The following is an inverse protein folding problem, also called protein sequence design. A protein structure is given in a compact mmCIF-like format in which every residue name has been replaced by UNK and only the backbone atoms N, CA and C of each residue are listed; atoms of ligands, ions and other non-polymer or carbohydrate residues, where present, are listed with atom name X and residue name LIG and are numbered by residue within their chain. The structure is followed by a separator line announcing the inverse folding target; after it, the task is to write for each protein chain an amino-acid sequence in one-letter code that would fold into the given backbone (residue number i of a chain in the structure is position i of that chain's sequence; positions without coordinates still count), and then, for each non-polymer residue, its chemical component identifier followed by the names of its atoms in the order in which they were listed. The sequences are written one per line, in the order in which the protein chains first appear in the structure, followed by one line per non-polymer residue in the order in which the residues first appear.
data_IF_225944240010
#
_entry.id   IF_225944240010
#
_cell.length_a   1.000
_cell.length_b   1.000
_cell.length_c   1.000
_cell.angle_alpha   90.00
_cell.angle_beta   90.00
_cell.angle_gamma   90.00
#
_symmetry.space_group_name_H-M   'P 1'
#
loop_
_entity.id
_entity.type
_entity.pdbx_description
1 polymer ?
#
# COMPACT_ATOMS: atom_id res chain seq x y z
N UNK A 1 79.98 11.31 17.18
CA UNK A 1 79.06 10.18 16.80
C UNK A 1 77.75 10.35 17.09
N UNK A 2 77.49 11.11 15.91
CA UNK A 2 75.83 12.18 16.12
C UNK A 2 75.48 12.66 14.55
N UNK A 3 75.82 11.75 13.61
CA UNK A 3 75.62 11.90 12.38
C UNK A 3 74.59 10.73 11.61
N UNK A 4 74.94 9.91 11.87
CA UNK A 4 74.11 8.70 11.33
C UNK A 4 72.41 8.51 11.85
N UNK A 5 72.23 9.25 13.09
CA UNK A 5 70.75 9.45 13.32
C UNK A 5 69.55 9.93 12.33
N UNK A 6 70.20 11.36 12.26
CA UNK A 6 69.57 12.25 11.14
C UNK A 6 69.09 12.00 9.79
N UNK A 7 70.18 11.34 9.23
CA UNK A 7 69.77 10.23 8.03
C UNK A 7 68.99 9.52 7.53
N UNK A 8 68.44 9.12 8.39
CA UNK A 8 67.72 7.76 8.99
C UNK A 8 66.34 8.45 9.39
N UNK A 9 66.04 9.67 9.72
CA UNK A 9 64.87 9.86 9.52
C UNK A 9 64.37 10.80 8.67
N UNK A 10 65.04 11.13 7.56
CA UNK A 10 65.35 11.75 6.51
C UNK A 10 64.15 10.96 5.37
N UNK A 11 65.26 9.65 5.14
CA UNK A 11 64.50 8.94 4.26
C UNK A 11 63.27 7.91 5.01
N UNK A 12 62.71 7.63 5.99
CA UNK A 12 61.73 7.66 6.44
C UNK A 12 60.35 8.12 5.84
N UNK A 13 60.61 9.37 6.20
CA UNK A 13 59.55 10.70 6.14
C UNK A 13 59.01 10.47 4.41
N UNK A 14 60.12 10.45 3.51
CA UNK A 14 59.74 9.99 1.74
C UNK A 14 59.01 9.28 1.47
N UNK A 15 59.22 7.64 2.16
CA UNK A 15 58.08 7.03 1.78
C UNK A 15 56.90 6.55 2.30
N UNK A 16 56.67 7.42 3.16
CA UNK A 16 55.08 7.47 4.10
C UNK A 16 54.49 8.40 3.42
N UNK A 17 55.14 9.24 2.63
CA UNK A 17 54.21 10.00 1.87
C UNK A 17 53.95 9.67 0.30
N UNK A 18 54.15 8.63 -0.20
CA UNK A 18 54.19 8.06 -1.12
C UNK A 18 53.03 6.86 -1.27
N UNK A 19 53.00 6.43 -0.13
CA UNK A 19 51.40 5.39 0.32
C UNK A 19 50.17 6.31 0.36
N UNK A 20 50.31 7.79 0.36
CA UNK A 20 48.53 8.37 0.54
C UNK A 20 48.51 8.91 -0.81
N UNK A 21 48.71 8.40 -2.24
CA UNK A 21 48.39 8.80 -3.13
C UNK A 21 47.42 8.01 -3.97
N UNK A 22 47.32 7.09 -3.96
CA UNK A 22 46.79 5.32 -3.94
C UNK A 22 45.24 5.15 -3.74
N UNK A 23 45.00 5.76 -2.84
CA UNK A 23 43.84 4.90 -2.03
C UNK A 23 42.33 6.45 -3.20
N UNK A 24 42.40 6.27 -4.27
CA UNK A 24 41.61 7.25 -5.16
C UNK A 24 41.45 6.95 -6.58
N UNK A 25 41.07 5.41 -6.14
CA UNK A 25 40.07 4.67 -7.33
C UNK A 25 39.53 3.27 -7.44
N UNK A 26 38.63 3.84 -6.91
CA UNK A 26 37.28 3.28 -6.05
C UNK A 26 35.58 3.65 -6.74
N UNK A 27 35.68 4.88 -7.18
CA UNK A 27 34.41 5.67 -7.43
C UNK A 27 34.02 5.11 -9.41
N UNK A 28 33.51 4.55 -9.74
CA UNK A 28 32.88 4.75 -10.65
C UNK A 28 32.50 3.25 -11.54
N UNK A 29 31.59 2.27 -10.41
CA UNK A 29 30.93 1.54 -11.58
C UNK A 29 29.07 1.51 -11.25
N UNK A 30 28.71 2.64 -11.72
CA UNK A 30 27.24 2.43 -11.40
C UNK A 30 26.31 1.22 -11.14
N UNK A 31 26.27 0.90 -10.12
CA UNK A 31 25.23 0.17 -9.54
C UNK A 31 24.12 1.15 -9.00
N UNK A 32 23.30 1.28 -9.93
CA UNK A 32 22.23 2.44 -9.72
C UNK A 32 21.37 0.62 -9.08
N UNK A 33 20.81 0.69 -7.60
CA UNK A 33 20.23 -0.40 -7.34
C UNK A 33 19.06 -0.88 -8.45
N UNK A 34 18.91 -1.63 -9.29
CA UNK A 34 18.39 -2.20 -10.04
C UNK A 34 17.12 -2.32 -8.63
N UNK A 35 15.89 -1.50 -9.21
CA UNK A 35 14.81 -1.27 -8.06
C UNK A 35 14.31 -2.94 -7.89
N UNK A 36 14.55 -3.29 -6.72
CA UNK A 36 13.98 -5.12 -7.08
C UNK A 36 12.83 -4.97 -7.28
N UNK A 37 12.06 -5.89 -8.40
CA UNK A 37 10.79 -6.09 -8.55
C UNK A 37 10.02 -6.29 -7.42
N UNK A 38 8.87 -5.54 -7.34
CA UNK A 38 7.78 -5.87 -5.66
C UNK A 38 7.88 -6.98 -5.47
N UNK A 39 7.93 -8.00 -6.42
CA UNK A 39 7.44 -9.66 -6.18
C UNK A 39 8.78 -10.07 -5.73
N UNK A 40 9.69 -9.51 -5.76
CA UNK A 40 11.08 -10.39 -5.08
C UNK A 40 11.34 -9.75 -3.70
N UNK A 41 10.55 -8.82 -2.64
CA UNK A 41 10.30 -8.58 -1.59
C UNK A 41 8.96 -9.41 -1.42
N UNK A 42 8.08 -9.78 -1.87
CA UNK A 42 7.00 -10.53 -1.42
C UNK A 42 7.62 -11.61 -0.78
N UNK A 43 6.81 -12.01 0.12
CA UNK A 43 6.73 -13.36 1.26
C UNK A 43 5.95 -13.94 1.59
N UNK A 44 5.56 -14.71 1.29
CA UNK A 44 4.41 -16.18 1.69
C UNK A 44 4.99 -16.57 2.66
N UNK A 45 4.86 -15.52 3.99
CA UNK A 45 5.44 -16.15 5.44
C UNK A 45 4.00 -17.05 6.23
N UNK A 46 4.31 -17.88 6.98
CA UNK A 46 3.29 -18.44 7.72
C UNK A 46 1.78 -17.74 8.95
N UNK A 47 2.33 -16.16 8.95
CA UNK A 47 2.24 -15.62 10.02
C UNK A 47 0.37 -15.60 9.73
N UNK A 48 -0.36 -15.50 10.08
CA UNK A 48 -1.57 -15.17 10.44
C UNK A 48 -2.06 -13.96 10.10
N UNK A 49 -1.44 -13.24 9.59
CA UNK A 49 -1.80 -11.42 9.29
C UNK A 49 -3.13 -11.43 8.79
N UNK A 50 -3.63 -12.29 7.80
CA UNK A 50 -4.95 -11.63 7.24
C UNK A 50 -5.80 -12.87 6.94
N UNK A 51 -5.12 -13.73 8.64
CA UNK A 51 -6.83 -14.78 9.17
C UNK A 51 -7.09 -15.11 10.42
N UNK A 52 -8.03 -15.46 10.97
CA UNK A 52 -8.01 -15.76 11.73
C UNK A 52 -9.18 -16.79 12.20
N UNK A 53 -8.75 -17.64 12.90
CA UNK A 53 -9.84 -19.23 13.21
C UNK A 53 -11.12 -17.98 13.79
N UNK A 54 -12.05 -18.80 13.84
CA UNK A 54 -13.73 -18.88 14.67
C UNK A 54 -14.07 -19.66 15.19
N UNK A 55 -14.70 -19.33 16.33
CA UNK A 55 -15.60 -20.82 17.00
C UNK A 55 -17.10 -20.60 15.82
N UNK A 56 -17.24 -20.98 14.89
CA UNK A 56 -18.85 -21.04 14.00
C UNK A 56 -18.96 -21.66 12.68
N UNK A 57 -20.02 -21.42 12.12
CA UNK A 57 -20.14 -22.16 10.73
C UNK A 57 -19.85 -20.74 10.19
N UNK A 58 -19.64 -21.28 8.35
CA UNK A 58 -19.72 -20.20 7.23
C UNK A 58 -20.64 -18.84 7.56
N UNK A 59 -21.34 -19.19 7.94
CA UNK A 59 -22.54 -18.13 7.20
C UNK A 59 -22.94 -17.18 8.50
N UNK A 60 -22.43 -17.89 9.98
CA UNK A 60 -22.46 -16.61 11.01
C UNK A 60 -21.47 -16.42 11.30
N UNK A 61 -20.23 -16.71 10.39
CA UNK A 61 -18.61 -16.04 10.48
C UNK A 61 -18.88 -14.55 9.41
N UNK A 62 -19.38 -15.00 8.71
CA UNK A 62 -19.65 -14.46 7.46
C UNK A 62 -20.61 -13.10 7.18
N UNK A 63 -21.63 -13.11 8.00
CA UNK A 63 -22.68 -12.57 8.50
C UNK A 63 -21.62 -11.93 10.12
N UNK A 64 -21.24 -12.06 10.84
CA UNK A 64 -20.34 -11.42 11.56
C UNK A 64 -19.71 -10.57 10.80
N UNK A 65 -18.57 -11.09 9.58
CA UNK A 65 -17.85 -10.24 8.76
C UNK A 65 -18.81 -8.74 8.23
N UNK A 66 -19.74 -8.86 7.64
CA UNK A 66 -20.71 -8.31 6.94
C UNK A 66 -21.16 -6.75 7.75
N UNK A 67 -21.41 -7.82 9.01
CA UNK A 67 -21.78 -6.42 10.55
C UNK A 67 -20.97 -5.37 10.87
N UNK A 68 -19.49 -6.50 10.54
CA UNK A 68 -18.21 -5.44 11.10
C UNK A 68 -17.97 -4.33 10.19
N UNK A 69 -18.08 -4.62 8.58
CA UNK A 69 -17.77 -3.82 7.61
C UNK A 69 -19.06 -2.43 7.97
N UNK A 70 -20.18 -2.80 7.72
CA UNK A 70 -21.44 -2.28 7.75
C UNK A 70 -21.26 -1.26 9.16
N UNK A 71 -20.76 -1.37 10.20
CA UNK A 71 -20.78 -0.42 11.32
C UNK A 71 -19.44 0.49 11.42
N UNK A 72 -18.42 -0.14 10.17
CA UNK A 72 -17.61 0.59 9.83
C UNK A 72 -17.49 1.72 8.92
N UNK A 73 -19.14 1.70 8.38
CA UNK A 73 -19.54 2.85 7.42
C UNK A 73 -18.83 2.09 5.72
N UNK A 74 -18.71 0.88 5.53
CA UNK A 74 -18.34 0.43 4.45
C UNK A 74 -20.06 0.09 3.94
N UNK A 75 -19.74 0.29 2.33
CA UNK A 75 -20.56 0.06 1.32
C UNK A 75 -21.18 -1.90 1.18
N UNK A 76 -21.57 -2.27 1.30
CA UNK A 76 -21.74 -3.97 1.19
C UNK A 76 -22.02 -3.54 -0.88
N UNK A 77 -20.60 -4.35 -1.29
CA UNK A 77 -20.64 -4.38 -3.26
C UNK A 77 -21.25 -5.93 -3.51
N UNK A 78 -20.53 -6.87 -2.51
CA UNK A 78 -20.79 -8.25 -2.37
C UNK A 78 -21.08 -9.24 -1.86
N UNK A 79 -21.93 -9.89 -1.58
CA UNK A 79 -21.93 -11.10 -0.32
C UNK A 79 -22.61 -12.26 -0.62
N UNK A 80 -22.10 -12.89 -1.68
CA UNK A 80 -22.22 -14.51 -1.56
C UNK A 80 -21.97 -15.34 -0.62
N UNK A 81 -22.95 -16.42 -0.30
CA UNK A 81 -22.14 -17.30 0.45
C UNK A 81 -21.08 -18.23 0.81
N UNK A 82 -20.18 -17.85 1.97
CA UNK A 82 -18.71 -17.40 2.09
C UNK A 82 -17.93 -16.53 1.79
N UNK A 83 -18.11 -15.40 1.42
CA UNK A 83 -17.57 -14.35 1.42
C UNK A 83 -18.43 -13.20 1.71
N UNK A 84 -17.80 -11.50 1.89
CA UNK A 84 -18.07 -10.40 1.83
C UNK A 84 -16.96 -9.64 1.20
N UNK A 85 -17.28 -8.54 0.75
CA UNK A 85 -16.86 -7.70 -0.21
C UNK A 85 -17.43 -6.36 0.29
N UNK A 86 -17.07 -5.32 0.51
CA UNK A 86 -16.87 -3.63 0.87
C UNK A 86 -16.47 -3.04 0.57
N UNK A 87 -16.60 -1.93 0.04
CA UNK A 87 -15.96 -0.24 0.15
C UNK A 87 -16.01 0.80 0.88
N UNK A 88 -15.07 1.69 1.37
CA UNK A 88 -15.32 2.72 1.61
C UNK A 88 -14.16 3.78 1.36
N UNK A 89 -15.01 5.00 0.63
CA UNK A 89 -14.44 6.21 0.21
C UNK A 89 -14.13 7.62 1.23
N UNK A 90 -13.01 7.76 0.64
CA UNK A 90 -12.61 9.20 2.05
C UNK A 90 -12.07 10.01 1.10
N UNK A 91 -12.17 11.14 0.98
CA UNK A 91 -11.63 12.56 0.46
C UNK A 91 -10.53 13.32 1.87
N UNK A 92 -9.12 12.92 1.79
CA UNK A 92 -8.83 13.57 2.39
C UNK A 92 -8.54 15.16 2.22
N UNK A 93 -8.39 15.25 0.99
CA UNK A 93 -7.72 16.41 0.52
C UNK A 93 -9.04 16.49 -0.75
N UNK A 94 -9.18 17.81 -1.40
CA UNK A 94 -10.45 18.45 -1.98
C UNK A 94 -9.67 17.74 -3.94
N UNK A 95 -8.42 17.64 -3.87
CA UNK A 95 -8.66 16.38 -5.38
C UNK A 95 -7.91 15.34 -5.29
N UNK A 96 -8.12 15.14 -3.92
CA UNK A 96 -7.30 13.09 -3.49
C UNK A 96 -8.81 12.65 -2.73
N UNK A 97 -8.84 10.95 -3.87
CA UNK A 97 -9.76 10.55 -3.40
C UNK A 97 -9.50 9.31 -3.60
N UNK A 98 -9.65 8.41 -1.70
CA UNK A 98 -8.99 7.54 -1.83
C UNK A 98 -10.16 6.52 -1.60
N UNK A 99 -10.28 5.28 -2.22
CA UNK A 99 -10.80 3.65 -1.86
C UNK A 99 -10.45 2.92 -0.83
N UNK A 100 -11.05 2.39 0.04
CA UNK A 100 -10.28 1.01 0.36
C UNK A 100 -11.55 0.13 0.17
N UNK A 101 -11.27 -1.04 -0.97
CA UNK A 101 -12.21 -2.23 -0.83
C UNK A 101 -11.42 -3.24 -0.19
N UNK A 102 -12.56 -4.07 1.12
CA UNK A 102 -12.34 -4.53 1.93
C UNK A 102 -13.02 -5.94 1.31
N UNK A 103 -12.15 -7.30 1.50
CA UNK A 103 -12.57 -8.45 0.96
C UNK A 103 -12.19 -9.45 2.00
N UNK A 104 -13.00 -10.55 2.51
CA UNK A 104 -13.50 -11.32 3.48
C UNK A 104 -14.14 -12.47 3.10
N UNK A 105 -13.14 -13.59 2.71
CA UNK A 105 -13.61 -14.97 2.70
C UNK A 105 -13.30 -15.90 4.24
N UNK A 106 -14.46 -16.86 4.18
CA UNK A 106 -14.89 -17.57 5.36
C UNK A 106 -14.65 -19.37 4.66
N UNK A 107 -14.15 -20.10 5.20
CA UNK A 107 -13.72 -20.91 4.70
C UNK A 107 -13.95 -21.74 5.75
N UNK A 108 -14.36 -23.24 5.98
CA UNK A 108 -14.60 -23.93 7.21
C UNK A 108 -13.28 -24.78 7.36
N UNK A 109 -12.75 -24.51 8.64
CA UNK A 109 -11.74 -25.02 8.98
C UNK A 109 -12.00 -27.03 9.52
N UNK A 110 -11.17 -27.49 9.24
CA UNK A 110 -11.49 -29.21 9.96
C UNK A 110 -12.48 -29.80 9.30
N UNK A 111 -13.14 -31.08 9.85
CA UNK A 111 -14.38 -32.07 9.16
C UNK A 111 -16.14 -31.61 9.65
N UNK A 112 -16.01 -30.56 10.67
CA UNK A 112 -17.33 -30.36 11.47
C UNK A 112 -16.98 -28.51 11.27
N UNK A 113 -18.33 -28.75 10.45
CA UNK A 113 -18.77 -26.88 10.07
C UNK A 113 -19.34 -26.05 11.01
N UNK A 114 -17.85 -26.21 11.90
CA UNK A 114 -17.94 -25.54 13.22
C UNK A 114 -17.27 -24.61 13.78
N UNK A 115 -15.85 -24.47 12.83
CA UNK A 115 -15.12 -24.11 12.87
C UNK A 115 -14.89 -23.19 11.22
N UNK A 116 -14.32 -22.38 11.57
CA UNK A 116 -14.31 -21.33 10.06
C UNK A 116 -12.97 -20.33 10.24
N UNK A 117 -12.48 -20.11 9.19
CA UNK A 117 -11.18 -19.42 8.92
C UNK A 117 -11.73 -18.21 8.52
N UNK A 118 -11.46 -16.96 9.20
CA UNK A 118 -12.04 -15.86 7.94
C UNK A 118 -10.46 -15.70 7.25
N UNK A 119 -10.23 -15.17 6.13
CA UNK A 119 -9.40 -14.52 5.32
C UNK A 119 -9.21 -13.18 4.78
N UNK A 120 -9.00 -12.08 5.18
CA UNK A 120 -9.43 -10.80 4.64
C UNK A 120 -7.91 -10.19 4.20
N UNK A 121 -8.27 -9.57 2.89
CA UNK A 121 -7.46 -8.46 2.20
C UNK A 121 -8.02 -6.82 2.05
N UNK A 122 -7.29 -6.05 2.34
CA UNK A 122 -8.02 -4.76 1.82
C UNK A 122 -7.04 -4.34 1.11
N UNK A 123 -7.57 -3.57 -0.13
CA UNK A 123 -6.64 -2.92 -0.83
C UNK A 123 -6.61 -1.12 -1.05
N UNK A 124 -6.52 -0.59 -0.99
CA UNK A 124 -6.35 0.96 -1.16
C UNK A 124 -5.91 1.46 -2.54
N UNK A 125 -7.21 2.29 -3.09
CA UNK A 125 -6.91 2.85 -4.67
C UNK A 125 -6.53 4.16 -4.41
N UNK A 126 -5.92 5.42 -4.83
CA UNK A 126 -5.75 6.04 -4.65
C UNK A 126 -5.70 6.84 -6.19
N UNK A 127 -6.81 8.71 -6.06
CA UNK A 127 -7.29 8.62 -7.37
C UNK A 127 -6.57 10.37 -7.16
N UNK A 128 -6.60 10.90 -8.03
CA UNK A 128 -5.86 12.28 -8.86
C UNK A 128 -7.04 12.75 -9.75
N UNK A 129 -7.38 14.30 -9.58
CA UNK A 129 -7.88 14.79 -10.92
C UNK A 129 -6.80 15.41 -11.85
N UNK A 130 -7.34 14.79 -12.88
CA UNK A 130 -6.67 14.64 -14.32
C UNK A 130 -6.82 15.99 -15.05
N UNK A 131 -6.35 17.22 -14.61
CA UNK A 131 -6.84 18.86 -15.30
C UNK A 131 -6.68 18.50 -17.22
N UNK A 132 -7.44 18.60 -18.06
CA UNK A 132 -7.64 18.35 -19.78
C UNK A 132 -7.49 19.93 -19.83
N UNK A 133 -6.22 20.99 -20.06
CA UNK A 133 -5.77 21.83 -20.58
C UNK A 133 -6.31 21.93 -22.28
N UNK A 134 -7.38 21.12 -22.49
CA UNK A 134 -7.96 21.81 -23.87
C UNK A 134 -8.42 23.07 -24.57
N UNK A 135 -8.19 23.71 -24.53
CA UNK A 135 -8.73 25.31 -25.15
C UNK A 135 -8.62 24.99 -26.48
N UNK A 136 -9.70 24.80 -27.35
CA UNK A 136 -10.42 24.80 -28.23
C UNK A 136 -10.48 26.68 -29.17
N UNK A 137 -9.61 27.00 -29.51
CA UNK A 137 -9.70 28.57 -30.25
C UNK A 137 -10.17 27.91 -31.28
N UNK A 138 -11.44 28.79 -32.22
CA UNK A 138 -12.56 28.51 -33.20
C UNK A 138 -11.40 30.20 -33.76
N UNK A 139 -11.13 30.10 -34.68
CA UNK A 139 -10.43 31.20 -35.53
C UNK A 139 -11.79 31.27 -36.83
N UNK A 140 -12.15 32.51 -36.20
CA UNK A 140 -13.35 33.09 -37.25
C UNK A 140 -12.71 34.11 -37.96
N UNK A 141 -12.50 34.12 -38.92
CA UNK A 141 -11.86 35.17 -39.67
C UNK A 141 -13.01 36.13 -40.11
N UNK A 142 -12.64 37.33 -40.21
CA UNK A 142 -13.55 38.75 -40.31
C UNK A 142 -14.21 38.63 -39.09
N UNK A 143 -13.67 40.06 -38.30
CA UNK A 143 -14.85 40.49 -37.35
C UNK A 143 -14.50 40.25 -36.09
N UNK A 144 -13.19 40.34 -35.28
CA UNK A 144 -13.82 40.40 -33.85
C UNK A 144 -13.41 39.25 -33.17
N UNK A 145 -12.35 38.72 -32.43
CA UNK A 145 -11.75 37.60 -31.17
C UNK A 145 -12.90 37.99 -30.44
N UNK A 146 -14.22 37.32 -30.12
CA UNK A 146 -14.53 36.97 -28.67
C UNK A 146 -13.84 35.91 -27.99
N UNK A 147 -13.37 35.97 -26.92
CA UNK A 147 -12.32 35.19 -26.58
C UNK A 147 -13.63 34.78 -25.36
N UNK A 148 -14.50 34.01 -25.54
CA UNK A 148 -14.89 32.83 -24.32
C UNK A 148 -14.31 32.13 -23.72
N UNK A 149 -13.67 32.19 -22.58
CA UNK A 149 -12.85 31.05 -21.81
C UNK A 149 -14.32 30.14 -21.55
N UNK A 150 -14.28 29.30 -22.29
CA UNK A 150 -15.07 27.93 -22.16
C UNK A 150 -13.83 26.60 -21.33
N UNK A 151 -13.34 27.06 -20.04
CA UNK A 151 -13.13 25.79 -19.15
C UNK A 151 -14.28 24.78 -19.04
N UNK A 152 -14.56 24.36 -19.94
CA UNK A 152 -15.13 22.93 -19.67
C UNK A 152 -13.98 21.86 -19.24
N UNK A 153 -13.21 22.09 -17.36
CA UNK A 153 -12.17 20.92 -16.92
C UNK A 153 -12.94 20.32 -16.94
N UNK A 154 -12.57 18.91 -17.93
CA UNK A 154 -13.22 17.35 -17.46
C UNK A 154 -12.15 17.27 -16.53
N UNK A 155 -12.51 17.45 -15.61
CA UNK A 155 -11.89 16.91 -13.68
C UNK A 155 -12.06 15.54 -14.54
N UNK A 156 -11.41 14.58 -14.62
CA UNK A 156 -11.35 13.19 -14.74
C UNK A 156 -10.74 12.75 -13.67
N UNK A 157 -11.01 11.60 -12.69
CA UNK A 157 -10.84 10.66 -11.92
C UNK A 157 -9.47 9.82 -12.52
N UNK A 158 -8.19 9.41 -12.51
CA UNK A 158 -7.53 8.74 -12.46
C UNK A 158 -6.77 8.12 -11.47
N UNK A 159 -6.90 6.31 -11.65
CA UNK A 159 -6.19 5.74 -11.05
C UNK A 159 -4.72 5.84 -10.95
N UNK A 160 -4.56 6.38 -9.79
CA UNK A 160 -2.95 7.01 -9.64
C UNK A 160 -1.70 5.71 -8.44
N UNK A 161 -2.57 4.86 -8.21
CA UNK A 161 -1.99 4.26 -6.90
C UNK A 161 -2.80 3.17 -6.92
N UNK A 162 -2.35 2.06 -6.24
CA UNK A 162 -2.71 0.73 -5.69
C UNK A 162 -2.41 -0.15 -5.18
N UNK A 163 -2.42 -0.22 -4.09
CA UNK A 163 -1.72 -0.79 -2.91
C UNK A 163 -2.64 -1.82 -1.79
N UNK A 164 -2.05 -2.63 -1.52
CA UNK A 164 -2.74 -4.05 -0.79
C UNK A 164 -2.17 -2.79 0.67
N UNK A 165 -2.95 -3.06 2.19
CA UNK A 165 -2.99 -2.27 2.89
C UNK A 165 -1.99 -3.49 3.54
N UNK A 166 -1.08 -2.88 4.63
CA UNK A 166 -0.14 -3.68 5.01
C UNK A 166 -0.63 -4.41 5.99
N UNK A 167 0.16 -5.40 6.90
CA UNK A 167 -0.35 -6.09 7.85
C UNK A 167 -0.48 -5.30 9.28
N UNK A 168 -1.16 -5.67 10.36
CA UNK A 168 -1.30 -4.68 11.69
C UNK A 168 -1.97 -4.22 12.17
N UNK A 169 -1.92 -2.79 12.94
CA UNK A 169 -3.31 -2.46 13.77
C UNK A 169 -4.44 -2.09 12.93
N UNK A 170 -4.42 -1.72 11.32
CA UNK A 170 -5.71 -1.95 10.59
C UNK A 170 -6.36 -3.32 10.84
N UNK A 171 -5.67 -4.61 10.22
CA UNK A 171 -6.60 -5.85 10.78
C UNK A 171 -6.40 -6.51 12.10
N UNK A 172 -5.92 -5.80 12.66
CA UNK A 172 -6.02 -6.30 14.46
C UNK A 172 -7.45 -5.51 14.84
N UNK A 173 -7.66 -4.34 14.07
CA UNK A 173 -8.76 -3.56 14.75
C UNK A 173 -10.57 -4.16 14.25
N UNK A 174 -10.18 -4.55 12.92
CA UNK A 174 -11.16 -5.06 12.12
C UNK A 174 -11.88 -6.73 12.56
N UNK A 175 -10.50 -7.81 12.98
CA UNK A 175 -10.58 -8.89 13.48
C UNK A 175 -11.07 -8.47 14.90
N UNK A 176 -11.05 -7.76 15.88
CA UNK A 176 -11.24 -7.45 17.07
C UNK A 176 -12.74 -7.75 17.03
N UNK A 177 -13.30 -6.65 16.59
CA UNK A 177 -14.50 -6.10 16.16
C UNK A 177 -15.26 -7.27 15.71
N UNK A 178 -14.67 -8.31 14.47
CA UNK A 178 -15.93 -9.21 13.99
C UNK A 178 -15.58 -10.28 14.98
N UNK A 179 -14.94 -10.64 15.93
CA UNK A 179 -14.87 -11.75 17.07
C UNK A 179 -15.77 -11.23 17.76
N UNK A 180 -16.13 -9.93 18.40
CA UNK A 180 -16.61 -9.77 19.63
C UNK A 180 -18.77 -9.83 18.61
N UNK A 181 -18.76 -9.39 17.61
CA UNK A 181 -19.52 -9.55 16.89
C UNK A 181 -20.19 -11.31 16.74
N UNK A 182 -19.69 -12.10 16.31
CA UNK A 182 -19.57 -13.10 15.98
C UNK A 182 -19.89 -14.09 17.27
N UNK A 183 -19.43 -13.49 18.54
CA UNK A 183 -19.67 -13.69 19.86
C UNK A 183 -21.05 -13.64 20.58
N UNK A 184 -21.22 -12.58 20.03
CA UNK A 184 -22.78 -11.66 20.41
C UNK A 184 -23.73 -12.84 20.16
N UNK A 185 -23.52 -12.91 18.89
CA UNK A 185 -24.43 -13.74 17.63
C UNK A 185 -24.90 -15.56 18.30
N UNK A 186 -23.51 -15.84 18.73
CA UNK A 186 -23.58 -17.03 19.30
C UNK A 186 -24.30 -17.18 20.54
N UNK A 187 -24.40 -16.44 21.47
CA UNK A 187 -24.72 -15.76 23.02
C UNK A 187 -26.79 -16.04 22.69
N UNK A 188 -26.97 -14.92 21.55
CA UNK A 188 -28.48 -14.92 21.34
C UNK A 188 -29.32 -16.30 21.10
N UNK A 189 -28.31 -17.24 20.90
CA UNK A 189 -29.24 -18.93 20.36
C UNK A 189 -28.93 -19.56 21.56
#
# INVERSE_FOLDING_TARGET
MSSHRIFRLTLCALCASAAALLAGCGITGGNTPRKASVYQSERFQSDETFSRLFDGPVDEICEAARRTLLSQGYVITSAPGGSVTGRKRFQPDGEVHVEITFNVVCVPDGRSDQITTAYVSAQQDRYALKKNPNSASLGVSAVGSISVPLSSSDDSLVKVASETIPAGTFYDRFFTLMQKLAYERASDK
#
